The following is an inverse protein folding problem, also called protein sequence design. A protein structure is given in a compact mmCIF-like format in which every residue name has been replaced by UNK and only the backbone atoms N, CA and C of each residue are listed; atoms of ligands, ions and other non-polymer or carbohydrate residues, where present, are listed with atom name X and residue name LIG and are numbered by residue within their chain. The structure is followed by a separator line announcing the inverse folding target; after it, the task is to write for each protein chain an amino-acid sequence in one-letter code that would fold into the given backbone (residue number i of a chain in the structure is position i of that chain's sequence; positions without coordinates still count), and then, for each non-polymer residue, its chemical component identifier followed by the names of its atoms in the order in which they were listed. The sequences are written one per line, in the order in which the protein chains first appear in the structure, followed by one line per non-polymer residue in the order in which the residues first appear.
data_IF_244833132553
#
_entry.id   IF_244833132553
#
_cell.length_a   1.000
_cell.length_b   1.000
_cell.length_c   1.000
_cell.angle_alpha   90.00
_cell.angle_beta   90.00
_cell.angle_gamma   90.00
#
_symmetry.space_group_name_H-M   'P 1'
#
loop_
_entity.id
_entity.type
_entity.pdbx_description
1 polymer ?
#
# COMPACT_ATOMS: atom_id res chain seq x y z
N UNK A 1 -25.11 -14.52 -31.37
CA UNK A 1 -26.91 -14.66 -31.43
C UNK A 1 -28.07 -13.34 -31.26
N UNK A 2 -28.65 -13.19 -32.12
CA UNK A 2 -29.58 -11.65 -32.11
C UNK A 2 -30.27 -11.91 -30.89
N UNK A 3 -30.74 -10.94 -30.35
CA UNK A 3 -31.16 -10.56 -29.51
C UNK A 3 -32.10 -9.59 -29.34
N UNK A 4 -33.54 -9.72 -29.25
CA UNK A 4 -34.41 -8.89 -29.16
C UNK A 4 -34.92 -8.29 -28.17
N UNK A 5 -35.19 -6.95 -27.57
CA UNK A 5 -35.69 -6.47 -26.39
C UNK A 5 -36.84 -5.87 -26.78
N UNK A 6 -38.11 -6.03 -25.82
CA UNK A 6 -38.94 -5.24 -25.70
C UNK A 6 -39.14 -4.54 -24.35
N UNK A 7 -40.27 -3.65 -24.54
CA UNK A 7 -41.01 -3.28 -23.30
C UNK A 7 -42.38 -3.46 -23.44
N UNK A 8 -43.04 -4.14 -22.32
CA UNK A 8 -44.43 -4.26 -22.49
C UNK A 8 -44.88 -3.33 -22.35
N UNK A 9 -46.28 -3.42 -22.43
CA UNK A 9 -47.84 -2.90 -22.15
C UNK A 9 -47.75 -2.66 -20.50
N UNK A 10 -48.69 -1.44 -20.22
CA UNK A 10 -48.52 -1.22 -18.52
C UNK A 10 -49.19 -2.61 -17.94
N UNK A 11 -48.88 -2.89 -16.69
CA UNK A 11 -48.89 -3.82 -15.85
C UNK A 11 -49.41 -3.51 -14.36
N UNK A 12 -50.54 -3.61 -14.07
CA UNK A 12 -50.94 -3.46 -12.61
C UNK A 12 -50.44 -4.28 -11.54
N UNK A 13 -50.07 -3.48 -10.65
CA UNK A 13 -49.41 -3.88 -9.89
C UNK A 13 -49.76 -5.59 -8.85
N UNK A 14 -51.30 -5.53 -9.09
CA UNK A 14 -51.77 -6.90 -8.68
C UNK A 14 -52.45 -7.43 -9.69
N UNK A 15 -51.85 -7.60 -10.53
CA UNK A 15 -51.88 -8.24 -12.13
C UNK A 15 -50.97 -9.22 -13.03
N UNK A 16 -50.47 -10.45 -12.53
CA UNK A 16 -49.66 -11.25 -13.72
C UNK A 16 -50.16 -10.65 -15.41
N UNK A 17 -50.86 -10.06 -15.62
CA UNK A 17 -51.82 -10.23 -17.03
C UNK A 17 -51.51 -8.60 -17.74
N UNK A 18 -51.09 -8.63 -18.71
CA UNK A 18 -51.15 -7.28 -19.79
C UNK A 18 -52.31 -6.71 -19.97
N UNK A 19 -52.70 -5.70 -19.72
CA UNK A 19 -54.03 -4.75 -19.76
C UNK A 19 -53.63 -3.46 -21.08
N UNK A 20 -54.53 -3.49 -21.74
CA UNK A 20 -54.28 -2.38 -22.48
C UNK A 20 -55.20 -1.36 -21.75
N UNK A 21 -54.38 -0.77 -21.10
CA UNK A 21 -54.93 1.05 -20.81
C UNK A 21 -55.11 1.56 -21.63
N UNK A 22 -56.42 1.92 -22.05
CA UNK A 22 -56.89 3.20 -23.26
C UNK A 22 -56.60 4.53 -22.99
N UNK A 23 -56.27 5.02 -23.88
CA UNK A 23 -55.32 6.43 -23.58
C UNK A 23 -56.19 7.40 -23.04
N UNK A 24 -56.07 7.41 -21.31
CA UNK A 24 -56.68 8.15 -20.05
C UNK A 24 -55.54 8.58 -19.54
N UNK A 25 -55.33 10.20 -19.40
CA UNK A 25 -54.37 10.91 -18.71
C UNK A 25 -54.92 10.61 -17.34
N UNK A 26 -54.86 9.68 -16.81
CA UNK A 26 -55.30 9.33 -15.06
C UNK A 26 -53.76 8.87 -14.66
N UNK A 27 -54.04 9.09 -13.01
CA UNK A 27 -52.66 8.41 -12.00
C UNK A 27 -52.41 7.36 -12.15
N UNK A 28 -50.92 7.25 -12.72
CA UNK A 28 -50.86 5.70 -13.26
C UNK A 28 -49.87 4.97 -11.89
N UNK A 29 -50.23 5.79 -10.86
CA UNK A 29 -49.15 5.11 -9.06
C UNK A 29 -50.00 3.72 -9.35
N UNK A 30 -49.01 2.79 -9.11
CA UNK A 30 -49.60 1.26 -9.29
C UNK A 30 -49.81 0.68 -10.03
N UNK A 31 -48.59 1.31 -11.89
CA UNK A 31 -48.22 0.40 -12.53
C UNK A 31 -47.09 0.35 -12.78
N UNK A 32 -46.97 -1.13 -13.74
CA UNK A 32 -45.36 -1.00 -14.10
C UNK A 32 -45.38 -1.49 -15.18
N UNK A 33 -44.17 -1.72 -16.28
CA UNK A 33 -43.48 -2.13 -17.56
C UNK A 33 -42.46 -3.04 -17.05
N UNK A 34 -42.44 -4.33 -18.01
CA UNK A 34 -41.43 -5.23 -18.06
C UNK A 34 -40.55 -5.53 -19.07
N UNK A 35 -39.68 -4.89 -19.29
CA UNK A 35 -38.30 -4.99 -19.66
C UNK A 35 -37.87 -6.39 -20.07
N UNK A 36 -38.00 -6.98 -21.31
CA UNK A 36 -38.03 -8.28 -22.03
C UNK A 36 -36.59 -9.04 -22.91
N UNK A 37 -35.88 -9.51 -22.31
CA UNK A 37 -34.80 -9.47 -23.31
C UNK A 37 -35.14 -11.07 -23.79
N UNK A 38 -35.05 -11.13 -24.92
CA UNK A 38 -35.03 -12.25 -25.50
C UNK A 38 -34.10 -13.05 -26.72
N UNK A 39 -33.74 -14.11 -26.64
CA UNK A 39 -32.48 -14.67 -27.21
C UNK A 39 -33.12 -15.76 -28.65
N UNK A 40 -32.23 -15.12 -29.73
CA UNK A 40 -32.51 -16.22 -31.05
C UNK A 40 -31.83 -16.84 -31.21
N UNK A 41 -32.32 -18.31 -31.50
CA UNK A 41 -33.27 -18.60 -32.33
C UNK A 41 -34.51 -18.96 -31.69
N UNK A 42 -34.29 -19.71 -30.73
CA UNK A 42 -34.91 -20.34 -29.84
C UNK A 42 -35.98 -19.25 -29.10
N UNK A 43 -35.99 -18.43 -29.17
CA UNK A 43 -37.30 -16.91 -28.61
C UNK A 43 -37.02 -17.17 -27.27
N UNK A 44 -36.23 -17.67 -26.48
CA UNK A 44 -36.14 -18.53 -24.90
C UNK A 44 -36.00 -16.88 -23.96
N UNK A 45 -36.78 -16.62 -23.19
CA UNK A 45 -36.49 -15.45 -22.25
C UNK A 45 -35.39 -15.48 -21.66
N UNK A 46 -34.31 -14.41 -21.34
CA UNK A 46 -33.15 -14.93 -21.31
C UNK A 46 -33.40 -13.67 -19.74
N UNK A 47 -33.78 -12.51 -19.96
CA UNK A 47 -34.40 -11.61 -19.07
C UNK A 47 -34.96 -10.73 -19.19
N UNK A 48 -35.83 -10.89 -17.33
CA UNK A 48 -36.92 -10.14 -17.28
C UNK A 48 -36.40 -9.42 -16.35
N UNK A 49 -37.08 -8.00 -16.48
CA UNK A 49 -37.22 -6.86 -15.18
C UNK A 49 -38.76 -6.09 -14.88
N UNK A 50 -38.83 -5.37 -14.11
CA UNK A 50 -40.19 -4.58 -13.71
C UNK A 50 -38.86 -3.10 -13.61
N UNK A 51 -39.76 -2.44 -14.61
CA UNK A 51 -39.48 -1.01 -14.80
C UNK A 51 -40.93 0.22 -14.38
N UNK A 52 -40.29 1.20 -14.19
CA UNK A 52 -41.90 2.47 -14.16
C UNK A 52 -42.96 2.06 -15.25
N UNK A 53 -43.66 2.63 -15.24
CA UNK A 53 -45.24 3.32 -16.17
C UNK A 53 -44.40 3.77 -17.33
N UNK A 54 -43.50 4.91 -17.14
CA UNK A 54 -43.17 5.36 -18.27
C UNK A 54 -41.81 5.22 -18.72
N UNK A 55 -41.35 3.98 -18.67
CA UNK A 55 -40.30 3.48 -19.56
C UNK A 55 -40.65 3.50 -21.40
N UNK A 56 -39.30 3.38 -22.06
CA UNK A 56 -39.21 3.56 -23.21
C UNK A 56 -38.00 3.01 -23.58
N UNK A 57 -38.21 2.22 -24.79
CA UNK A 57 -36.51 1.96 -25.44
C UNK A 57 -35.66 2.66 -26.01
N UNK A 58 -34.70 3.26 -25.94
CA UNK A 58 -33.76 4.32 -26.68
C UNK A 58 -33.25 3.44 -28.23
N UNK A 59 -33.55 4.47 -29.32
CA UNK A 59 -33.08 4.14 -30.07
C UNK A 59 -31.50 4.92 -30.53
N UNK A 60 -30.06 3.81 -30.12
CA UNK A 60 -29.01 4.29 -30.06
C UNK A 60 -28.01 3.96 -32.20
N UNK A 61 -28.18 5.17 -32.03
CA UNK A 61 -27.84 4.98 -33.74
C UNK A 61 -26.23 4.33 -33.91
N UNK A 62 -25.71 4.07 -33.01
CA UNK A 62 -24.38 3.45 -32.24
C UNK A 62 -24.71 2.08 -32.65
N UNK A 63 -25.51 1.83 -31.97
CA UNK A 63 -26.11 0.31 -31.56
C UNK A 63 -26.33 -0.57 -32.78
N UNK A 64 -26.92 0.57 -34.05
CA UNK A 64 -27.15 0.05 -35.64
C UNK A 64 -25.61 -0.15 -36.67
N UNK A 65 -24.54 0.63 -35.33
CA UNK A 65 -23.45 0.29 -36.58
C UNK A 65 -22.42 -0.78 -35.72
N UNK A 66 -23.11 -1.27 -34.82
CA UNK A 66 -22.46 -2.56 -34.04
C UNK A 66 -21.02 -2.06 -33.08
N UNK A 67 -21.35 -0.95 -32.57
CA UNK A 67 -20.26 -0.52 -31.65
C UNK A 67 -20.95 -0.40 -30.41
N UNK A 68 -21.94 -0.90 -29.84
CA UNK A 68 -22.41 -0.76 -28.39
C UNK A 68 -23.13 -2.10 -28.10
N UNK A 69 -22.65 -2.86 -27.44
CA UNK A 69 -22.93 -3.92 -26.32
C UNK A 69 -24.07 -4.05 -25.70
N UNK A 70 -25.04 -2.78 -25.18
CA UNK A 70 -25.56 -2.66 -24.41
C UNK A 70 -27.27 -1.78 -24.72
N UNK A 71 -27.76 -1.98 -24.31
CA UNK A 71 -29.58 -1.83 -24.35
C UNK A 71 -29.58 -0.57 -23.53
N UNK A 72 -29.98 0.51 -23.83
CA UNK A 72 -29.98 1.53 -23.46
C UNK A 72 -31.80 1.98 -23.22
N UNK A 73 -32.61 2.14 -21.87
CA UNK A 73 -33.55 2.74 -22.06
C UNK A 73 -34.17 4.01 -21.08
N UNK A 74 -34.51 4.54 -21.15
CA UNK A 74 -34.95 5.74 -20.36
C UNK A 74 -36.06 5.48 -19.72
N UNK A 75 -36.35 5.83 -18.17
CA UNK A 75 -37.24 5.42 -17.14
C UNK A 75 -37.75 6.72 -16.54
N UNK A 76 -38.85 7.15 -16.61
CA UNK A 76 -39.87 8.29 -16.22
C UNK A 76 -40.07 8.02 -14.74
N UNK A 77 -39.47 8.84 -13.42
CA UNK A 77 -40.19 8.26 -12.18
C UNK A 77 -40.66 9.49 -11.48
N UNK A 78 -41.54 9.53 -11.34
CA UNK A 78 -42.70 10.53 -10.54
C UNK A 78 -42.32 9.77 -8.89
N UNK A 79 -42.30 11.31 -8.19
CA UNK A 79 -42.28 10.87 -6.49
C UNK A 79 -42.72 11.87 -6.04
N UNK A 80 -43.76 11.81 -5.48
CA UNK A 80 -44.40 13.10 -5.28
C UNK A 80 -44.62 14.54 -6.05
N UNK A 81 -44.28 15.15 -6.02
CA UNK A 81 -44.18 16.03 -7.00
C UNK A 81 -43.01 16.58 -7.89
N UNK A 82 -42.16 15.18 -7.57
CA UNK A 82 -40.95 15.81 -8.21
C UNK A 82 -40.53 14.51 -9.72
N UNK A 83 -40.43 15.19 -10.46
CA UNK A 83 -40.35 14.05 -11.82
C UNK A 83 -38.67 14.09 -12.12
N UNK A 84 -38.58 12.94 -12.01
CA UNK A 84 -36.75 12.65 -12.60
C UNK A 84 -37.18 11.62 -13.86
N UNK A 85 -35.90 12.00 -14.45
CA UNK A 85 -36.05 11.19 -15.92
C UNK A 85 -34.17 10.75 -15.81
N UNK A 86 -34.44 8.97 -15.71
CA UNK A 86 -33.20 7.73 -15.82
C UNK A 86 -32.74 7.53 -17.17
N UNK A 87 -31.35 7.77 -17.72
CA UNK A 87 -31.15 7.38 -18.86
C UNK A 87 -30.44 5.97 -18.33
N UNK A 88 -30.69 5.03 -18.11
CA UNK A 88 -30.46 3.47 -17.61
C UNK A 88 -29.77 2.95 -18.77
N UNK A 89 -28.56 1.52 -18.23
CA UNK A 89 -27.76 0.99 -19.79
C UNK A 89 -28.27 -0.72 -18.77
N UNK A 90 -28.90 -1.06 -19.68
CA UNK A 90 -28.13 -2.94 -19.28
C UNK A 90 -27.13 -3.47 -20.36
N UNK A 91 -26.20 -4.44 -19.63
CA UNK A 91 -25.54 -4.70 -20.33
C UNK A 91 -25.44 -6.34 -20.31
N UNK A 92 -25.22 -7.36 -20.78
CA UNK A 92 -24.72 -8.41 -20.52
C UNK A 92 -23.21 -8.62 -19.64
N UNK A 93 -23.78 -8.48 -18.48
CA UNK A 93 -22.19 -8.87 -17.34
C UNK A 93 -21.64 -10.14 -17.41
N UNK A 94 -20.05 -10.15 -18.01
CA UNK A 94 -19.73 -11.29 -17.93
C UNK A 94 -19.88 -11.47 -16.31
N UNK A 95 -19.93 -12.95 -15.76
CA UNK A 95 -20.13 -13.41 -14.33
C UNK A 95 -19.17 -12.44 -13.32
N UNK A 96 -17.42 -12.95 -14.19
CA UNK A 96 -16.17 -11.78 -13.17
C UNK A 96 -17.26 -10.64 -12.93
N UNK A 97 -17.28 -9.67 -13.75
CA UNK A 97 -17.37 -7.80 -14.18
C UNK A 97 -18.89 -8.02 -13.00
N UNK A 98 -20.15 -8.77 -12.74
CA UNK A 98 -20.90 -8.68 -11.49
C UNK A 98 -20.65 -8.93 -10.18
N UNK A 99 -19.43 -10.17 -10.54
CA UNK A 99 -18.77 -10.30 -9.12
C UNK A 99 -17.74 -9.20 -8.38
N UNK A 100 -17.24 -8.67 -9.58
CA UNK A 100 -16.45 -7.48 -9.41
C UNK A 100 -17.17 -5.94 -8.93
N UNK A 101 -18.75 -6.16 -9.56
CA UNK A 101 -19.26 -5.24 -8.28
C UNK A 101 -19.84 -5.28 -7.49
N UNK A 102 -20.06 -7.08 -7.19
CA UNK A 102 -20.23 -6.99 -5.98
C UNK A 102 -19.60 -7.06 -4.60
N UNK A 103 -18.77 -7.26 -4.96
CA UNK A 103 -16.88 -6.96 -4.18
C UNK A 103 -16.63 -5.45 -4.00
N UNK A 104 -16.85 -4.91 -4.93
CA UNK A 104 -16.48 -3.13 -4.97
C UNK A 104 -18.16 -2.41 -4.73
N UNK A 105 -19.26 -3.23 -4.32
CA UNK A 105 -19.92 -2.46 -3.37
C UNK A 105 -20.10 -3.12 -1.61
N UNK A 106 -18.80 -3.59 -1.46
CA UNK A 106 -18.89 -4.19 -0.30
C UNK A 106 -19.98 -5.48 -0.02
N UNK A 107 -20.11 -5.92 -1.03
CA UNK A 107 -21.48 -7.16 -0.81
C UNK A 107 -20.79 -8.64 -0.84
N UNK A 108 -19.62 -9.07 -0.16
CA UNK A 108 -19.19 -9.80 -0.01
C UNK A 108 -19.94 -11.24 0.13
N UNK A 109 -20.65 -11.76 1.13
CA UNK A 109 -21.43 -12.76 1.02
C UNK A 109 -22.34 -13.10 0.02
N UNK A 110 -22.67 -11.92 -0.95
CA UNK A 110 -23.79 -11.95 -1.89
C UNK A 110 -22.76 -12.42 -3.01
N UNK A 111 -21.12 -11.80 -3.12
CA UNK A 111 -20.37 -12.26 -4.00
C UNK A 111 -20.31 -13.87 -3.66
N UNK A 112 -19.84 -14.02 -2.47
CA UNK A 112 -19.18 -15.67 -2.64
C UNK A 112 -20.46 -16.76 -2.81
N UNK A 113 -21.73 -16.31 -2.65
CA UNK A 113 -22.95 -17.00 -2.92
C UNK A 113 -23.17 -16.53 -4.65
N UNK A 114 -23.08 -15.69 -5.18
CA UNK A 114 -22.93 -15.48 -6.85
C UNK A 114 -21.34 -16.13 -7.23
N UNK A 115 -20.65 -16.40 -6.94
CA UNK A 115 -19.31 -16.77 -7.32
C UNK A 115 -19.71 -18.70 -7.42
N UNK A 116 -20.15 -19.14 -6.11
CA UNK A 116 -21.01 -20.71 -5.90
C UNK A 116 -22.05 -21.47 -7.09
N UNK A 117 -22.72 -20.01 -7.34
CA UNK A 117 -24.15 -20.11 -8.20
C UNK A 117 -23.18 -20.08 -10.14
N UNK A 118 -22.08 -19.81 -9.74
CA UNK A 118 -21.56 -19.37 -11.51
C UNK A 118 -20.38 -20.26 -11.90
N UNK A 119 -19.73 -21.05 -10.79
CA UNK A 119 -18.64 -22.16 -10.73
C UNK A 119 -16.95 -21.19 -10.57
N UNK A 120 -17.25 -20.28 -9.93
CA UNK A 120 -16.35 -19.43 -10.10
C UNK A 120 -15.42 -19.92 -8.77
N UNK A 121 -14.42 -20.46 -8.82
CA UNK A 121 -13.58 -20.44 -7.69
C UNK A 121 -13.32 -19.55 -6.33
N UNK A 122 -13.43 -20.17 -5.17
CA UNK A 122 -13.64 -19.32 -3.48
C UNK A 122 -12.66 -18.35 -3.92
N UNK A 123 -11.35 -19.60 -4.20
CA UNK A 123 -9.63 -18.54 -4.49
C UNK A 123 -9.37 -17.21 -5.14
N UNK A 124 -10.87 -17.16 -6.42
CA UNK A 124 -10.49 -15.88 -6.96
C UNK A 124 -11.38 -14.71 -6.30
N UNK A 125 -12.98 -15.49 -5.87
CA UNK A 125 -13.36 -14.45 -4.33
C UNK A 125 -12.48 -13.95 -3.33
N UNK A 126 -11.43 -14.69 -2.68
CA UNK A 126 -10.78 -14.40 -1.54
C UNK A 126 -9.51 -13.39 -1.93
N UNK A 127 -8.55 -13.75 -3.32
CA UNK A 127 -7.90 -12.95 -3.42
C UNK A 127 -8.36 -11.49 -4.28
N UNK A 128 -9.40 -11.49 -4.57
CA UNK A 128 -10.02 -9.77 -5.58
C UNK A 128 -10.27 -8.93 -3.79
N UNK A 129 -10.80 -9.67 -2.97
CA UNK A 129 -11.18 -9.02 -1.87
C UNK A 129 -9.95 -8.36 -1.10
N UNK A 130 -8.90 -9.48 -1.07
CA UNK A 130 -7.58 -9.24 -0.73
C UNK A 130 -6.69 -7.96 -1.20
N UNK A 131 -6.95 -7.83 -2.63
CA UNK A 131 -6.39 -7.34 -3.17
C UNK A 131 -7.23 -5.40 -3.04
N UNK A 132 -8.62 -5.55 -3.12
CA UNK A 132 -9.73 -4.67 -2.40
C UNK A 132 -8.59 -3.81 -1.12
N UNK A 133 -8.68 -4.80 -0.26
CA UNK A 133 -7.84 -4.38 1.17
C UNK A 133 -6.59 -3.48 0.92
N UNK A 134 -5.71 -4.21 0.17
CA UNK A 134 -4.50 -4.04 -0.25
C UNK A 134 -4.49 -2.22 -0.58
N UNK A 135 -5.40 -2.17 -1.54
CA UNK A 135 -5.70 -0.56 -2.31
C UNK A 135 -6.37 0.24 -0.75
N UNK A 136 -7.29 -0.44 -0.31
CA UNK A 136 -7.65 0.38 0.88
C UNK A 136 -7.13 1.03 2.10
N UNK A 137 -5.99 0.37 2.13
CA UNK A 137 -4.83 0.28 3.11
C UNK A 137 -4.14 1.09 3.23
N UNK A 138 -4.29 2.06 1.36
CA UNK A 138 -3.44 3.12 1.25
C UNK A 138 -3.84 4.22 2.01
N UNK A 139 -4.82 4.23 2.63
CA UNK A 139 -6.03 5.50 2.96
C UNK A 139 -6.47 5.04 4.40
N UNK A 140 -6.96 4.06 4.70
CA UNK A 140 -7.97 3.23 5.69
C UNK A 140 -7.01 2.36 6.54
N UNK A 141 -6.59 2.50 7.78
CA UNK A 141 -5.94 0.72 7.96
C UNK A 141 -6.66 -0.06 8.74
N UNK A 142 -6.08 -1.52 8.49
CA UNK A 142 -6.89 -2.30 9.07
C UNK A 142 -7.34 -2.07 10.59
N UNK A 143 -8.22 -2.50 10.52
CA UNK A 143 -8.75 -2.94 12.14
C UNK A 143 -8.36 -4.55 12.65
N UNK A 144 -8.77 -4.58 14.10
CA UNK A 144 -7.64 -5.95 13.96
C UNK A 144 -8.97 -7.04 13.60
N UNK A 145 -10.04 -6.75 13.49
CA UNK A 145 -11.75 -8.10 12.68
C UNK A 145 -11.05 -8.27 11.51
N UNK A 146 -10.43 -7.27 11.03
CA UNK A 146 -10.67 -7.24 9.21
C UNK A 146 -8.66 -7.41 8.80
N UNK A 147 -8.09 -7.68 10.03
CA UNK A 147 -7.13 -8.32 9.39
C UNK A 147 -7.62 -9.57 10.39
N UNK A 148 -7.96 -10.28 10.89
CA UNK A 148 -8.35 -12.00 10.97
C UNK A 148 -9.11 -11.95 9.59
N UNK A 149 -10.53 -11.53 9.48
CA UNK A 149 -10.68 -11.76 7.93
C UNK A 149 -9.70 -11.64 7.11
N UNK A 150 -9.10 -11.11 6.61
CA UNK A 150 -7.81 -11.30 5.29
C UNK A 150 -6.80 -11.95 5.64
N UNK A 151 -6.34 -12.44 7.20
CA UNK A 151 -5.39 -13.56 7.11
C UNK A 151 -6.19 -15.12 6.50
N UNK A 152 -7.65 -15.23 6.92
CA UNK A 152 -8.23 -16.37 6.35
C UNK A 152 -8.47 -16.45 5.14
N UNK A 153 -8.92 -15.23 4.56
CA UNK A 153 -8.77 -14.98 2.83
C UNK A 153 -7.50 -15.45 2.06
N UNK A 154 -6.42 -14.92 2.91
CA UNK A 154 -4.89 -15.44 2.44
C UNK A 154 -4.66 -17.00 2.48
N UNK A 155 -4.93 -17.63 3.10
CA UNK A 155 -5.36 -18.95 3.62
C UNK A 155 -6.11 -19.73 2.12
N UNK A 156 -7.30 -19.15 2.10
CA UNK A 156 -8.61 -19.63 1.24
C UNK A 156 -8.00 -18.93 -0.32
N UNK A 157 -6.88 -18.06 -0.53
CA UNK A 157 -6.74 -17.87 -1.97
C UNK A 157 -5.49 -19.43 -2.30
N UNK A 158 -4.94 -20.11 -1.53
CA UNK A 158 -3.98 -21.08 -1.50
C UNK A 158 -2.90 -20.89 -2.55
N UNK A 159 -2.15 -19.13 -2.42
CA UNK A 159 -1.22 -18.76 -2.91
C UNK A 159 -0.61 -18.12 -2.48
N UNK A 160 0.72 -18.74 -1.97
CA UNK A 160 1.47 -18.69 -1.07
C UNK A 160 2.53 -17.60 -1.64
N UNK A 161 2.86 -17.13 -2.91
CA UNK A 161 3.38 -15.53 -3.47
C UNK A 161 2.81 -14.50 -3.21
N UNK A 162 1.58 -15.09 -3.68
CA UNK A 162 0.23 -13.44 -3.73
C UNK A 162 0.07 -13.27 -1.85
N UNK A 163 0.10 -13.92 -0.75
CA UNK A 163 -0.49 -14.40 0.53
C UNK A 163 0.61 -13.41 1.07
N UNK A 164 2.12 -13.71 1.02
CA UNK A 164 3.51 -12.91 1.38
C UNK A 164 3.49 -11.32 0.81
N UNK A 165 3.31 -11.10 -0.34
CA UNK A 165 3.36 -9.85 -1.16
C UNK A 165 2.49 -9.13 -0.27
N UNK A 166 1.14 -10.00 -0.62
CA UNK A 166 -0.02 -8.62 -0.17
C UNK A 166 -0.02 -8.57 1.77
N UNK A 167 0.52 -9.34 2.26
CA UNK A 167 0.73 -8.98 3.69
C UNK A 167 1.95 -7.95 4.00
N UNK A 168 2.63 -7.98 3.16
CA UNK A 168 3.94 -7.18 2.81
C UNK A 168 3.39 -5.39 2.86
N UNK A 169 2.17 -5.52 2.21
CA UNK A 169 1.35 -4.30 1.45
C UNK A 169 0.78 -3.27 2.37
N UNK A 170 0.17 -4.78 2.95
CA UNK A 170 -1.63 -4.53 4.26
C UNK A 170 -0.89 -3.32 5.09
N UNK A 171 -1.78 -2.83 5.61
CA UNK A 171 -1.21 -1.78 6.94
C UNK A 171 -2.42 -1.92 7.90
N UNK A 172 -1.90 -2.16 8.96
CA UNK A 172 -2.78 -2.97 10.41
C UNK A 172 -2.82 -1.06 11.29
N UNK A 173 -4.17 -0.92 11.81
CA UNK A 173 -3.72 -0.04 12.62
C UNK A 173 -3.06 -0.29 14.10
N UNK A 174 -2.18 -1.09 14.53
CA UNK A 174 -1.52 -1.60 15.39
C UNK A 174 -0.29 -2.48 15.38
N UNK A 175 0.64 -1.94 16.05
CA UNK A 175 2.13 -3.09 15.78
C UNK A 175 1.70 -4.09 15.97
N UNK A 176 0.89 -4.73 16.98
CA UNK A 176 0.59 -6.14 17.03
C UNK A 176 -0.07 -7.16 15.86
N UNK A 177 -0.88 -6.11 15.02
CA UNK A 177 -1.63 -6.82 14.00
C UNK A 177 -0.77 -6.59 12.63
N UNK A 178 0.02 -5.54 12.36
CA UNK A 178 1.19 -5.40 11.41
C UNK A 178 2.38 -6.82 11.77
N UNK A 179 2.75 -6.85 13.39
CA UNK A 179 3.56 -7.83 13.17
C UNK A 179 2.75 -9.43 13.08
N UNK A 180 1.61 -9.63 13.21
CA UNK A 180 0.72 -11.01 12.83
C UNK A 180 0.84 -10.97 11.46
N UNK A 181 0.43 -10.06 10.71
CA UNK A 181 0.70 -9.53 8.89
C UNK A 181 2.06 -10.21 8.42
N UNK A 182 2.98 -10.09 8.91
CA UNK A 182 4.44 -10.10 8.30
C UNK A 182 4.60 -11.69 9.18
N UNK A 183 4.84 -11.66 10.24
CA UNK A 183 4.57 -13.64 10.61
C UNK A 183 3.71 -14.33 9.71
N UNK A 184 2.36 -14.32 9.39
CA UNK A 184 2.13 -14.98 8.61
C UNK A 184 2.61 -14.60 6.64
N UNK A 185 3.53 -13.81 7.10
CA UNK A 185 4.01 -13.69 4.72
C UNK A 185 5.38 -14.68 5.41
N UNK A 186 6.05 -14.75 6.47
CA UNK A 186 7.25 -15.40 7.06
C UNK A 186 6.67 -16.97 6.47
N UNK A 187 5.74 -17.37 6.96
CA UNK A 187 5.16 -18.56 7.15
C UNK A 187 4.96 -19.31 5.92
N UNK A 188 4.56 -17.98 5.45
CA UNK A 188 4.07 -18.63 3.92
C UNK A 188 4.93 -18.58 2.91
N UNK A 189 6.30 -17.72 2.76
CA UNK A 189 7.06 -17.43 1.86
C UNK A 189 7.90 -18.98 1.96
N UNK A 190 7.30 -19.48 2.99
CA UNK A 190 8.20 -21.03 2.71
C UNK A 190 9.09 -21.85 1.61
N UNK A 191 10.15 -21.07 0.94
CA UNK A 191 10.81 -21.92 -0.21
C UNK A 191 11.46 -20.92 -0.80
N UNK A 192 10.58 -19.49 -1.07
CA UNK A 192 11.42 -18.38 -1.90
C UNK A 192 12.15 -17.99 -1.36
N UNK A 193 13.62 -17.82 -1.60
CA UNK A 193 14.65 -17.21 -0.62
C UNK A 193 14.95 -15.61 -1.73
N UNK A 194 14.01 -15.20 -2.52
CA UNK A 194 14.00 -13.46 -2.61
C UNK A 194 12.79 -13.30 -1.78
N UNK A 195 11.45 -13.61 -1.66
CA UNK A 195 10.54 -13.31 -0.88
C UNK A 195 10.83 -13.47 0.58
N UNK A 196 11.45 -14.40 1.22
CA UNK A 196 12.09 -14.71 2.35
C UNK A 196 12.98 -13.62 2.66
N UNK A 197 14.18 -13.31 1.71
CA UNK A 197 14.40 -11.80 1.89
C UNK A 197 13.57 -10.64 2.36
N UNK A 198 13.01 -10.42 1.89
CA UNK A 198 11.97 -9.06 1.78
C UNK A 198 11.46 -9.47 2.50
N UNK A 199 10.76 -10.59 3.13
CA UNK A 199 9.93 -10.56 4.52
C UNK A 199 10.79 -10.53 5.78
N UNK A 200 11.93 -10.81 5.55
CA UNK A 200 12.64 -10.27 6.61
C UNK A 200 13.39 -8.68 6.70
N UNK A 201 13.69 -8.40 5.79
CA UNK A 201 13.81 -6.58 4.88
C UNK A 201 12.84 -5.97 6.01
N UNK A 202 11.65 -6.36 5.61
CA UNK A 202 10.54 -5.71 5.86
C UNK A 202 10.27 -5.61 7.57
N UNK A 203 10.56 -6.72 8.26
CA UNK A 203 10.32 -7.35 9.18
C UNK A 203 11.60 -6.16 10.27
N UNK A 204 12.63 -6.38 9.83
CA UNK A 204 13.84 -5.67 10.16
C UNK A 204 13.81 -4.13 10.39
N UNK A 205 12.91 -3.46 8.95
CA UNK A 205 12.06 -2.18 9.20
C UNK A 205 11.46 -2.16 10.14
N UNK A 206 10.22 -2.61 10.34
CA UNK A 206 9.25 -2.57 11.36
C UNK A 206 10.25 -2.37 12.91
N UNK A 207 11.24 -3.55 13.38
CA UNK A 207 11.95 -3.31 14.02
C UNK A 207 12.48 -2.22 14.54
N UNK A 208 13.16 -1.37 13.66
CA UNK A 208 14.00 0.28 13.34
C UNK A 208 12.81 1.20 13.43
N UNK A 209 11.85 1.24 13.30
CA UNK A 209 10.73 1.77 13.23
C UNK A 209 10.51 2.23 14.73
N UNK A 210 10.03 0.74 15.30
CA UNK A 210 9.91 0.77 16.33
C UNK A 210 11.15 0.97 17.68
N UNK A 211 12.40 1.13 17.71
CA UNK A 211 13.45 1.99 17.97
C UNK A 211 13.41 3.09 17.81
N UNK A 212 13.24 3.80 16.85
CA UNK A 212 13.25 5.28 16.43
C UNK A 212 12.67 6.34 17.20
N UNK A 213 10.95 5.62 17.64
CA UNK A 213 10.83 5.90 18.67
C UNK A 213 9.12 5.81 18.36
N UNK A 214 9.05 4.70 17.14
CA UNK A 214 7.13 4.27 16.98
C UNK A 214 6.62 3.30 18.40
N UNK A 215 7.12 3.67 19.36
CA UNK A 215 6.41 2.81 20.81
C UNK A 215 5.63 3.70 21.44
N UNK A 216 5.54 4.99 21.82
CA UNK A 216 5.05 5.39 22.34
C UNK A 216 3.59 5.56 22.28
N UNK A 217 3.27 5.69 20.42
CA UNK A 217 2.41 5.18 19.64
C UNK A 217 2.41 4.99 18.66
N UNK A 218 1.87 3.92 18.17
CA UNK A 218 2.35 2.86 17.20
C UNK A 218 1.36 4.01 15.53
N UNK A 219 2.29 4.67 15.22
CA UNK A 219 1.65 5.51 14.08
C UNK A 219 1.59 4.65 12.75
N UNK A 220 0.46 4.40 11.90
CA UNK A 220 0.27 2.69 11.20
C UNK A 220 0.63 4.34 10.06
N UNK A 221 0.44 5.24 9.67
CA UNK A 221 0.56 5.98 8.38
C UNK A 221 2.36 6.65 8.38
N UNK A 222 3.11 6.71 9.79
CA UNK A 222 4.05 6.95 9.46
C UNK A 222 4.86 5.52 9.22
N UNK A 223 4.32 4.26 9.66
CA UNK A 223 5.03 2.60 9.63
C UNK A 223 4.77 2.68 8.04
N UNK A 224 3.54 2.90 7.58
CA UNK A 224 3.75 2.85 5.88
C UNK A 224 4.56 3.68 5.08
N UNK A 225 5.07 4.70 5.57
CA UNK A 225 5.68 5.40 4.72
C UNK A 225 7.29 4.92 4.94
N UNK A 226 7.80 4.85 6.70
CA UNK A 226 8.69 4.09 6.73
C UNK A 226 9.10 2.90 5.88
N UNK A 227 8.41 1.96 5.41
CA UNK A 227 8.89 0.40 5.04
C UNK A 227 9.32 0.82 3.54
N UNK A 228 8.67 1.86 2.72
CA UNK A 228 8.87 2.03 1.69
C UNK A 228 10.03 2.98 1.69
N UNK A 229 10.56 3.57 2.61
CA UNK A 229 11.59 4.97 2.45
C UNK A 229 12.99 4.38 2.36
N UNK A 230 14.02 5.49 1.67
CA UNK A 230 14.94 5.32 1.65
C UNK A 230 16.24 5.20 2.68
N UNK A 231 16.79 4.42 2.71
CA UNK A 231 17.32 4.29 4.63
C UNK A 231 18.22 4.84 4.75
N UNK A 232 18.98 5.53 3.42
CA UNK A 232 20.20 6.63 3.49
C UNK A 232 19.60 7.32 3.31
N UNK A 233 18.73 7.93 2.75
CA UNK A 233 17.92 9.52 3.28
C UNK A 233 17.63 9.28 4.59
N UNK A 234 17.20 8.59 5.26
CA UNK A 234 16.90 8.49 6.49
C UNK A 234 17.99 8.49 7.32
N UNK A 235 19.28 7.68 7.20
CA UNK A 235 20.35 8.15 7.87
C UNK A 235 20.64 9.51 7.81
N UNK A 236 20.88 10.40 6.80
CA UNK A 236 21.31 11.47 6.63
C UNK A 236 20.14 12.67 7.67
N UNK A 237 19.10 11.95 7.46
CA UNK A 237 18.36 13.42 8.19
C UNK A 237 18.31 13.03 9.87
N UNK A 238 18.66 11.83 10.16
CA UNK A 238 19.18 11.35 11.97
C UNK A 238 20.47 12.17 11.79
N UNK A 239 21.28 11.79 10.74
CA UNK A 239 22.94 12.69 11.22
C UNK A 239 22.39 14.20 11.24
N UNK A 240 21.64 15.03 10.29
CA UNK A 240 21.69 16.31 10.57
C UNK A 240 21.04 16.65 11.59
N UNK A 241 20.00 15.97 12.46
CA UNK A 241 19.71 16.15 14.12
C UNK A 241 21.04 15.57 14.86
N UNK A 242 21.91 15.08 14.55
CA UNK A 242 22.66 15.06 15.68
C UNK A 242 22.36 13.61 16.97
N UNK A 243 21.23 13.07 16.63
CA UNK A 243 20.78 12.07 17.61
C UNK A 243 21.45 10.77 16.91
N UNK A 244 22.45 10.54 18.05
CA UNK A 244 23.65 9.56 18.10
C UNK A 244 23.21 8.13 18.15
N UNK A 245 22.52 8.09 19.44
CA UNK A 245 21.45 6.95 19.38
C UNK A 245 20.72 6.81 18.80
N UNK A 246 19.79 7.20 17.82
CA UNK A 246 18.74 6.99 16.74
C UNK A 246 19.92 6.69 15.15
N UNK A 247 21.34 7.09 15.26
CA UNK A 247 21.71 6.55 14.04
C UNK A 247 22.59 5.45 14.12
N UNK A 248 23.06 5.44 15.43
CA UNK A 248 23.62 3.68 15.88
C UNK A 248 22.68 2.41 15.52
N UNK A 249 21.53 2.85 15.88
CA UNK A 249 20.36 2.09 15.78
C UNK A 249 19.98 1.81 14.32
N UNK A 250 19.89 2.92 13.69
CA UNK A 250 19.93 2.67 12.05
C UNK A 250 20.86 1.66 11.69
N UNK A 251 22.23 2.35 11.56
CA UNK A 251 23.49 1.75 11.08
C UNK A 251 23.80 0.26 11.45
N UNK A 252 23.39 -0.08 12.56
CA UNK A 252 23.36 -1.75 13.45
C UNK A 252 22.89 -2.53 12.53
N UNK A 253 21.62 -2.19 12.45
CA UNK A 253 20.75 -2.70 11.41
C UNK A 253 20.58 -2.73 10.01
N UNK A 254 20.90 -1.96 9.43
CA UNK A 254 21.07 -1.79 8.10
C UNK A 254 22.54 -1.42 7.46
N UNK A 255 23.44 -1.51 8.06
CA UNK A 255 24.79 -1.60 7.69
C UNK A 255 25.08 -2.70 6.01
N UNK A 256 24.26 -3.51 6.09
CA UNK A 256 24.52 -4.26 4.87
C UNK A 256 23.55 -4.94 4.03
N UNK A 257 22.82 -3.23 4.28
CA UNK A 257 21.85 -2.22 2.81
C UNK A 257 22.82 -1.63 1.70
N UNK A 258 23.55 -1.81 1.01
CA UNK A 258 24.66 -1.17 -0.18
C UNK A 258 24.45 0.47 -0.44
N UNK A 259 23.09 1.11 -0.18
CA UNK A 259 23.09 2.21 -0.02
C UNK A 259 23.18 2.72 1.00
N UNK A 260 23.05 2.40 2.27
CA UNK A 260 23.13 2.76 3.72
C UNK A 260 24.49 2.81 3.84
N UNK A 261 25.49 1.91 3.52
CA UNK A 261 26.73 1.67 3.51
C UNK A 261 27.58 2.32 2.54
N UNK A 262 27.17 2.86 1.47
CA UNK A 262 27.68 3.87 0.42
C UNK A 262 27.97 5.07 1.21
N UNK A 263 26.89 5.35 1.81
CA UNK A 263 26.49 6.82 2.08
C UNK A 263 26.92 7.45 3.33
N UNK A 264 27.94 6.36 3.93
CA UNK A 264 28.05 6.82 5.36
C UNK A 264 28.66 8.21 5.55
N UNK A 265 29.79 8.36 4.57
CA UNK A 265 30.68 8.89 4.28
C UNK A 265 29.95 10.86 4.05
N UNK A 266 29.04 10.75 3.41
CA UNK A 266 28.62 11.89 2.98
C UNK A 266 27.03 12.29 3.85
N UNK A 267 26.89 11.09 4.39
CA UNK A 267 25.55 11.62 5.68
C UNK A 267 26.66 12.21 6.71
N UNK A 268 28.06 11.72 7.22
CA UNK A 268 28.62 12.42 8.27
C UNK A 268 29.04 13.62 8.08
N UNK A 269 28.68 14.25 6.87
CA UNK A 269 28.89 15.66 6.40
C UNK A 269 27.90 16.49 7.07
N UNK A 270 26.89 16.36 7.30
CA UNK A 270 25.77 17.07 7.77
C UNK A 270 25.42 16.90 9.38
N UNK A 271 26.47 16.57 10.32
CA UNK A 271 26.70 16.24 11.50
C UNK A 271 27.01 17.69 11.64
N UNK A 272 25.94 18.18 13.04
CA UNK A 272 25.99 19.60 13.73
C UNK A 272 27.37 19.07 14.68
N UNK A 273 27.92 20.80 14.63
CA UNK A 273 29.04 20.75 15.67
C UNK A 273 28.85 20.25 17.31
N UNK A 274 27.60 20.90 17.18
CA UNK A 274 27.22 20.63 18.83
C UNK A 274 27.04 19.08 19.60
N UNK A 275 27.37 18.42 18.40
CA UNK A 275 27.21 16.48 19.00
C UNK A 275 28.69 16.56 19.88
N UNK A 276 27.67 15.35 21.26
CA UNK A 276 28.72 14.80 21.90
C UNK A 276 29.46 14.27 21.08
N UNK A 277 31.14 14.63 21.70
CA UNK A 277 31.87 13.90 20.66
C UNK A 277 32.66 12.80 21.30
N UNK A 278 32.46 12.62 22.56
CA UNK A 278 32.25 11.34 23.49
C UNK A 278 31.79 9.88 22.63
N UNK A 279 30.26 10.24 22.88
CA UNK A 279 29.32 8.90 22.15
C UNK A 279 29.94 8.92 20.46
N UNK A 280 29.79 10.32 19.57
CA UNK A 280 30.45 10.31 18.31
C UNK A 280 31.72 9.45 18.44
N UNK A 281 32.33 9.54 19.07
CA UNK A 281 34.06 8.58 19.02
C UNK A 281 33.67 7.32 19.30
N UNK A 282 32.55 6.85 20.00
CA UNK A 282 32.16 5.60 21.07
C UNK A 282 31.59 4.47 19.32
N UNK A 283 30.82 5.70 18.93
CA UNK A 283 30.05 4.94 17.42
C UNK A 283 30.80 4.65 16.37
N UNK A 284 31.44 5.78 15.81
CA UNK A 284 32.82 5.00 14.87
C UNK A 284 33.31 4.47 14.94
N UNK A 285 34.23 3.59 16.61
CA UNK A 285 35.18 3.34 16.63
C UNK A 285 34.71 1.98 16.61
N UNK A 286 33.42 1.64 17.55
CA UNK A 286 32.94 0.44 17.92
C UNK A 286 32.04 -0.02 16.91
N UNK A 287 31.54 0.94 16.01
CA UNK A 287 30.47 0.54 15.22
C UNK A 287 30.22 0.99 13.86
N UNK A 288 31.47 2.10 13.04
CA UNK A 288 31.27 2.21 11.66
C UNK A 288 32.46 1.94 11.58
N UNK A 289 33.69 2.40 11.40
CA UNK A 289 35.30 1.45 10.85
C UNK A 289 34.99 0.44 10.89
N UNK A 290 35.15 -0.45 11.74
CA UNK A 290 35.36 -1.88 12.03
C UNK A 290 34.64 -2.71 10.29
N UNK A 291 33.38 -1.82 9.91
CA UNK A 291 32.77 -2.45 9.36
C UNK A 291 32.41 -1.87 7.84
N UNK A 292 33.42 -0.76 7.30
CA UNK A 292 33.90 0.04 6.07
C UNK A 292 35.05 -1.03 5.53
N UNK A 293 34.95 -0.88 4.13
CA UNK A 293 35.87 -0.88 3.02
C UNK A 293 36.63 -0.19 3.28
N UNK A 294 38.01 0.10 2.32
CA UNK A 294 38.79 0.77 2.54
C UNK A 294 39.16 1.79 1.73
N UNK A 295 38.46 2.20 0.62
CA UNK A 295 38.01 3.21 0.05
C UNK A 295 37.20 4.61 1.09
N UNK A 296 36.17 3.58 1.97
CA UNK A 296 35.06 4.57 2.54
C UNK A 296 35.48 4.83 3.97
N UNK A 297 36.70 3.78 4.21
CA UNK A 297 37.77 4.12 5.93
C UNK A 297 38.40 5.28 5.34
N UNK A 298 38.81 5.41 3.85
CA UNK A 298 39.70 6.75 4.11
C UNK A 298 38.89 8.11 4.31
N UNK A 299 37.69 8.02 3.41
CA UNK A 299 36.74 9.21 3.12
C UNK A 299 36.52 9.49 4.81
N UNK A 300 36.38 8.36 5.24
CA UNK A 300 35.58 8.81 6.80
C UNK A 300 36.59 9.38 7.90
N UNK A 301 37.85 8.45 7.71
CA UNK A 301 39.11 9.20 8.56
C UNK A 301 39.87 10.54 7.88
N UNK A 302 39.19 10.87 6.42
CA UNK A 302 39.56 12.47 5.72
C UNK A 302 39.17 13.31 7.04
N UNK A 303 37.15 12.66 7.05
CA UNK A 303 36.37 13.34 7.88
C UNK A 303 36.08 13.50 9.21
N UNK A 304 36.68 12.49 9.75
CA UNK A 304 37.17 12.43 11.63
C UNK A 304 38.78 13.56 11.23
N UNK A 305 39.34 13.21 10.82
CA UNK A 305 40.69 14.77 11.27
C UNK A 305 40.20 16.07 10.95
N UNK A 306 39.27 15.79 10.22
CA UNK A 306 39.04 17.44 9.40
C UNK A 306 38.45 17.68 10.52
N UNK A 307 37.21 16.96 11.10
CA UNK A 307 36.30 17.43 12.56
C UNK A 307 36.85 17.86 13.88
N UNK A 308 38.10 16.62 14.10
CA UNK A 308 39.18 16.51 15.31
C UNK A 308 39.49 18.14 14.77
N UNK A 309 40.26 18.25 14.20
CA UNK A 309 40.96 19.89 13.20
C UNK A 309 39.58 21.11 13.75
N UNK A 310 38.95 21.24 13.63
CA UNK A 310 37.43 22.07 13.43
C UNK A 310 37.52 22.55 14.82
N UNK A 311 37.30 20.97 16.00
CA UNK A 311 37.31 20.93 17.61
C UNK A 311 38.55 21.65 17.95
N UNK A 312 39.08 21.32 17.75
CA UNK A 312 40.56 22.12 18.78
C UNK A 312 40.65 23.59 18.28
N UNK A 313 40.64 23.76 16.86
CA UNK A 313 40.61 25.61 16.76
C UNK A 313 39.78 26.37 16.77
N UNK A 314 38.17 25.97 16.58
CA UNK A 314 36.90 26.78 16.41
C UNK A 314 36.25 26.64 17.87
N UNK A 315 36.21 24.97 18.26
CA UNK A 315 35.34 25.06 19.32
C UNK A 315 36.09 25.02 20.87
N UNK A 316 37.97 25.08 20.83
CA UNK A 316 38.85 24.57 21.40
C UNK A 316 38.72 23.37 22.89
N UNK A 317 38.31 22.36 21.90
CA UNK A 317 37.59 21.12 22.61
C UNK A 317 39.00 20.55 22.26
N UNK A 318 40.08 20.84 22.90
CA UNK A 318 41.10 19.70 22.66
C UNK A 318 41.07 18.21 23.16
N UNK A 319 40.27 18.13 24.20
CA UNK A 319 40.03 16.47 24.73
C UNK A 319 39.71 15.81 22.87
N UNK A 320 37.97 16.59 22.89
CA UNK A 320 37.51 15.72 21.92
C UNK A 320 38.19 15.88 20.36
N UNK A 321 39.29 16.69 20.32
CA UNK A 321 39.87 16.16 18.91
C UNK A 321 40.72 15.22 18.84
N UNK A 322 41.65 15.46 20.37
CA UNK A 322 42.81 14.38 20.65
C UNK A 322 41.58 12.85 20.51
N UNK A 323 40.71 12.35 20.78
CA UNK A 323 39.46 10.93 21.48
C UNK A 323 39.36 10.77 19.83
N UNK A 324 38.97 11.90 18.78
CA UNK A 324 38.54 11.62 17.11
C UNK A 324 39.63 11.00 16.49
N UNK A 325 40.65 11.54 16.74
CA UNK A 325 42.22 11.48 16.34
C UNK A 325 43.10 10.27 16.90
N UNK A 326 42.71 9.97 17.51
CA UNK A 326 42.88 8.21 18.20
C UNK A 326 42.35 7.26 17.34
N UNK A 327 41.15 7.32 16.78
CA UNK A 327 40.39 6.25 15.83
C UNK A 327 41.36 6.21 14.59
N UNK A 328 42.07 7.49 14.02
CA UNK A 328 42.75 7.26 12.74
C UNK A 328 43.61 6.58 13.27
N UNK A 329 44.60 7.32 13.82
CA UNK A 329 45.98 6.66 14.19
C UNK A 329 46.27 5.30 14.68
N UNK A 330 45.07 4.42 15.52
CA UNK A 330 44.58 3.04 16.19
C UNK A 330 44.65 1.97 15.05
N UNK A 331 43.95 2.35 13.89
CA UNK A 331 43.71 1.99 12.39
C UNK A 331 44.60 1.90 11.05
N UNK A 332 45.81 2.54 11.36
CA UNK A 332 46.40 3.04 9.90
C UNK A 332 47.99 2.65 10.67
N UNK A 333 48.43 1.72 10.56
CA UNK A 333 50.52 1.85 11.17
C UNK A 333 51.32 2.21 9.99
N UNK A 334 50.40 2.98 8.76
CA UNK A 334 51.33 3.11 7.38
C UNK A 334 50.90 4.45 7.03
N UNK A 335 51.22 5.47 7.33
CA UNK A 335 51.14 7.22 7.14
C UNK A 335 52.23 7.88 7.66
N UNK A 336 53.56 7.74 7.43
CA UNK A 336 54.16 8.79 7.92
C UNK A 336 54.44 10.34 7.81
N UNK A 337 53.42 10.82 6.87
CA UNK A 337 53.09 12.42 6.34
C UNK A 337 52.12 12.71 7.48
N UNK A 338 51.67 12.33 7.84
CA UNK A 338 50.48 12.73 8.71
C UNK A 338 50.40 12.98 10.15
N UNK A 339 51.76 12.69 10.99
CA UNK A 339 52.24 12.96 12.12
C UNK A 339 52.46 14.64 12.39
N UNK A 340 52.27 15.53 11.22
CA UNK A 340 52.46 17.00 11.56
C UNK A 340 52.11 17.91 12.18
N UNK A 341 50.91 17.01 13.37
CA UNK A 341 50.84 18.08 14.35
C UNK A 341 51.18 17.32 15.66
N UNK A 342 52.70 18.24 15.58
CA UNK A 342 53.56 18.58 16.96
C UNK A 342 52.44 18.98 18.12
N UNK A 343 52.29 18.45 19.04
CA UNK A 343 51.62 19.19 20.49
C UNK A 343 52.27 20.66 20.86
N UNK A 344 52.80 21.10 20.21
CA UNK A 344 53.33 22.51 20.53
C UNK A 344 53.21 24.24 19.41
N UNK A 345 51.74 23.67 18.95
CA UNK A 345 50.85 24.95 18.79
C UNK A 345 49.55 25.13 19.29
N UNK A 346 49.64 24.60 20.30
CA UNK A 346 48.54 24.50 21.55
C UNK A 346 48.84 25.70 22.55
N UNK A 347 49.71 26.03 23.03
CA UNK A 347 50.10 27.33 23.56
C UNK A 347 50.95 28.14 23.00
N UNK A 348 50.17 28.71 22.30
CA UNK A 348 50.33 30.79 22.36
C UNK A 348 49.23 30.98 22.11
#
# INVERSE_FOLDING_TARGET
AATVVGISKLIADDSDSEQTADDCEGDRDGWHRRLVVVGLPEMAVEYTMATSAWSWLVSDSRAAQGKTDAIMFVEGVVEGSRRRVFLRQLRAAMPLERLAHFLDAGRFSEAQAFAKAHGIPRAEVARRRVEQAVVRTADEALETAEVDEVLGLLDDARDAGFAADSCMRLVAATLADTQRLLAHARTTAGGDALRTAQVADATQRLGTWVELGGRTAFDCHGWATFRSSDLAQQLRALVAQGDIGRMAALWRRHHGDARVHGDIGAALQGLPASVDVGRLAGWLGAEVLPRLGLAQHETVAEWIEQRARALATRLDDVTGARRLLALVTAETPAAPGLLALTPQRLVD
#
